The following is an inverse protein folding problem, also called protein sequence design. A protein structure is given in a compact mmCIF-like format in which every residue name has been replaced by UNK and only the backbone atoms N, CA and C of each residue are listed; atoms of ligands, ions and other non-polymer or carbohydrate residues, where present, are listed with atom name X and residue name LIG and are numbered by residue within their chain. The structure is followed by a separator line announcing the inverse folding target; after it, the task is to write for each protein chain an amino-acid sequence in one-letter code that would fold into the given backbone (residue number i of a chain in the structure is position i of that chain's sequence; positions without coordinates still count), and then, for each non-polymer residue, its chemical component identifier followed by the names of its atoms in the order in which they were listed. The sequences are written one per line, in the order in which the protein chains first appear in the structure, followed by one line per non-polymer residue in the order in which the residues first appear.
data_IF_883579476161
#
_entry.id   IF_883579476161
#
_cell.length_a   1.000
_cell.length_b   1.000
_cell.length_c   1.000
_cell.angle_alpha   90.00
_cell.angle_beta   90.00
_cell.angle_gamma   90.00
#
_symmetry.space_group_name_H-M   'P 1'
#
loop_
_entity.id
_entity.type
_entity.pdbx_description
1 polymer ?
#
# COMPACT_ATOMS: atom_id res chain seq x y z
N UNK A 1 -11.82 -25.88 14.79
CA UNK A 1 -10.88 -24.29 14.34
C UNK A 1 -11.50 -23.51 13.23
N UNK A 2 -12.13 -22.23 13.19
CA UNK A 2 -12.29 -21.48 11.89
C UNK A 2 -11.13 -20.66 11.39
N UNK A 3 -10.75 -21.33 10.21
CA UNK A 3 -9.77 -20.62 10.12
C UNK A 3 -10.50 -19.30 9.44
N UNK A 4 -10.32 -17.73 9.80
CA UNK A 4 -10.73 -16.99 9.65
C UNK A 4 -9.94 -16.11 8.71
N UNK A 5 -9.70 -15.94 7.84
CA UNK A 5 -8.40 -14.87 7.44
C UNK A 5 -8.71 -13.29 7.55
N UNK A 6 -8.62 -12.81 8.24
CA UNK A 6 -9.12 -11.35 8.70
C UNK A 6 -7.55 -10.24 8.35
N UNK A 7 -7.95 -9.19 7.60
CA UNK A 7 -7.10 -8.05 7.37
C UNK A 7 -6.28 -7.49 9.04
N UNK A 8 -5.28 -7.70 9.08
CA UNK A 8 -4.49 -6.80 10.12
C UNK A 8 -4.80 -5.15 10.24
N UNK A 9 -5.56 -5.12 11.22
CA UNK A 9 -5.53 -3.14 11.14
C UNK A 9 -4.48 -2.53 10.76
N UNK A 10 -4.24 -1.63 9.93
CA UNK A 10 -3.20 -0.96 9.25
C UNK A 10 -2.81 0.24 10.57
N UNK A 11 -3.05 0.02 11.71
CA UNK A 11 -2.73 1.01 12.83
C UNK A 11 -1.52 1.04 13.54
N UNK A 12 -0.56 1.86 13.66
CA UNK A 12 0.83 2.40 14.34
C UNK A 12 0.57 3.27 15.49
N UNK A 13 1.40 2.71 16.66
CA UNK A 13 1.57 4.23 17.85
C UNK A 13 0.24 3.80 18.48
N UNK A 14 -0.18 3.79 19.51
CA UNK A 14 -1.24 3.95 20.79
C UNK A 14 -1.22 5.17 21.55
N UNK A 15 -1.16 6.13 20.72
CA UNK A 15 -1.30 7.60 21.41
C UNK A 15 -3.07 7.91 21.33
N UNK A 16 -3.77 8.92 22.14
CA UNK A 16 -4.40 9.33 22.41
C UNK A 16 -5.13 10.07 20.85
N UNK A 17 -4.22 10.94 20.53
CA UNK A 17 -4.55 11.04 19.45
C UNK A 17 -4.62 10.59 18.02
N UNK A 18 -5.57 10.15 17.21
CA UNK A 18 -5.51 9.67 16.11
C UNK A 18 -5.45 10.64 14.41
N UNK A 19 -4.56 9.96 13.65
CA UNK A 19 -4.15 10.60 12.56
C UNK A 19 -4.61 9.98 11.39
N UNK A 20 -5.89 9.93 10.97
CA UNK A 20 -6.07 9.19 9.75
C UNK A 20 -5.45 9.59 8.51
N UNK A 21 -4.70 8.79 7.62
CA UNK A 21 -4.44 9.10 6.21
C UNK A 21 -4.85 7.95 5.15
N UNK A 22 -5.46 8.46 4.17
CA UNK A 22 -6.08 8.04 2.98
C UNK A 22 -4.72 8.17 2.10
N UNK A 23 -4.87 6.61 1.82
CA UNK A 23 -3.42 6.87 0.45
C UNK A 23 -4.23 5.79 -0.39
N UNK A 24 -3.76 5.74 -1.76
CA UNK A 24 -3.98 5.44 -3.04
C UNK A 24 -2.26 4.91 -3.15
N UNK A 25 -2.05 3.69 -3.22
CA UNK A 25 -0.70 3.14 -3.26
C UNK A 25 -0.01 3.37 -4.37
N UNK A 26 -0.74 3.49 -5.77
CA UNK A 26 -0.22 3.87 -6.93
C UNK A 26 -0.36 5.30 -7.32
N UNK A 27 -0.74 6.26 -6.50
CA UNK A 27 -0.80 7.86 -6.40
C UNK A 27 0.59 8.64 -6.04
N UNK A 28 1.42 9.35 -6.82
CA UNK A 28 2.79 9.91 -6.58
C UNK A 28 2.21 10.61 -5.08
N UNK A 29 2.03 11.26 -5.01
CA UNK A 29 1.50 12.02 -3.90
C UNK A 29 1.32 11.28 -2.71
N UNK A 30 0.42 10.27 -2.68
CA UNK A 30 0.03 9.37 -1.53
C UNK A 30 1.86 8.52 -1.37
N UNK A 31 2.36 8.19 -2.00
CA UNK A 31 3.59 7.78 -2.37
C UNK A 31 4.64 8.80 -1.28
N UNK A 32 4.40 9.88 -1.73
CA UNK A 32 5.59 10.51 -1.05
C UNK A 32 5.23 10.21 0.38
N UNK A 33 3.77 11.06 0.09
CA UNK A 33 3.31 10.80 1.92
C UNK A 33 3.60 9.75 2.39
N UNK A 34 3.06 8.75 2.18
CA UNK A 34 4.29 7.27 2.37
C UNK A 34 5.25 7.42 3.53
N UNK A 35 5.99 7.36 2.38
CA UNK A 35 7.50 7.78 2.93
C UNK A 35 8.07 8.41 4.10
N UNK A 36 6.70 9.48 3.91
CA UNK A 36 7.26 10.32 5.59
C UNK A 36 6.22 9.81 7.06
N UNK A 37 5.87 8.97 6.89
CA UNK A 37 4.92 8.42 8.22
C UNK A 37 6.11 7.87 8.98
N UNK A 38 6.68 7.20 8.57
CA UNK A 38 8.33 6.85 9.71
C UNK A 38 8.45 7.56 10.23
N UNK A 39 8.63 8.76 9.99
CA UNK A 39 9.35 9.94 10.09
C UNK A 39 8.24 10.77 11.52
N UNK A 40 7.49 11.15 10.48
CA UNK A 40 6.18 11.19 11.83
C UNK A 40 5.85 10.93 13.11
N UNK A 41 5.64 9.34 12.63
CA UNK A 41 5.46 8.79 13.90
C UNK A 41 6.62 8.87 14.62
N UNK A 42 8.05 8.85 14.74
CA UNK A 42 9.17 8.75 15.12
C UNK A 42 9.11 9.98 15.92
N UNK A 43 8.72 11.23 15.50
CA UNK A 43 9.15 12.43 15.87
C UNK A 43 8.02 12.71 16.84
N UNK A 44 6.54 12.88 16.45
CA UNK A 44 5.47 12.92 16.90
C UNK A 44 5.46 12.30 18.62
N UNK A 45 5.89 10.69 18.23
CA UNK A 45 6.02 9.77 19.60
C UNK A 45 5.03 8.92 19.46
N UNK A 46 5.35 7.35 19.49
CA UNK A 46 4.56 6.53 19.04
C UNK A 46 3.37 6.31 20.73
N UNK A 47 4.04 7.03 21.40
CA UNK A 47 2.50 6.81 22.98
C UNK A 47 2.31 7.82 22.34
N UNK A 48 2.22 8.82 21.94
CA UNK A 48 1.64 10.34 21.65
C UNK A 48 0.20 10.14 20.51
N UNK A 49 0.85 9.45 19.63
CA UNK A 49 -0.21 9.46 18.24
C UNK A 49 -0.81 7.79 18.31
N UNK A 50 -1.49 7.84 17.65
CA UNK A 50 -2.13 6.91 16.51
C UNK A 50 -2.17 6.91 15.24
N UNK A 51 -1.28 6.57 14.15
CA UNK A 51 -1.24 6.46 13.11
C UNK A 51 -2.37 5.74 12.33
N UNK A 52 -3.10 5.93 11.82
CA UNK A 52 -3.97 4.36 11.01
C UNK A 52 -4.11 5.04 9.49
N UNK A 53 -3.68 4.09 8.91
CA UNK A 53 -3.50 4.15 7.36
C UNK A 53 -5.26 3.33 6.32
N UNK A 54 -5.93 4.57 5.59
CA UNK A 54 -6.82 4.26 5.07
C UNK A 54 -6.61 3.88 3.36
N UNK A 55 -6.66 2.62 2.84
CA UNK A 55 -6.54 2.67 1.33
C UNK A 55 -6.92 2.82 0.68
N UNK A 56 -7.39 3.30 -0.36
CA UNK A 56 -8.66 3.74 -1.14
C UNK A 56 -7.79 3.43 -2.99
N UNK A 57 -8.93 3.27 -3.98
CA UNK A 57 -8.71 3.55 -5.00
C UNK A 57 -9.27 4.17 -5.90
N UNK A 58 -8.61 4.62 -7.09
CA UNK A 58 -8.77 6.02 -7.63
C UNK A 58 -9.03 5.12 -9.16
N UNK A 59 -10.56 5.57 -10.08
CA UNK A 59 -10.35 5.50 -10.85
C UNK A 59 -9.47 5.28 -12.12
N UNK A 60 -8.92 6.51 -12.12
CA UNK A 60 -7.95 7.09 -13.28
C UNK A 60 -6.56 6.44 -12.73
N UNK A 61 -6.53 5.57 -12.23
CA UNK A 61 -5.48 4.85 -11.42
C UNK A 61 -5.90 3.58 -11.89
N UNK A 62 -5.12 2.89 -12.93
CA UNK A 62 -5.72 1.38 -13.65
C UNK A 62 -5.56 0.33 -12.48
N UNK A 63 -4.18 0.20 -12.16
CA UNK A 63 -3.96 -0.79 -11.35
C UNK A 63 -4.34 -0.96 -9.50
N UNK A 64 -5.00 0.12 -9.13
CA UNK A 64 -5.35 1.03 -8.08
C UNK A 64 -5.58 -0.14 -6.89
N UNK A 65 -6.89 -1.13 -7.95
CA UNK A 65 -7.82 -1.63 -6.75
C UNK A 65 -7.23 -2.71 -6.86
N UNK A 66 -6.30 -3.48 -7.83
CA UNK A 66 -5.94 -4.70 -7.31
C UNK A 66 -4.50 -4.57 -6.44
N UNK A 67 -3.67 -3.59 -6.50
CA UNK A 67 -2.79 -3.27 -5.51
C UNK A 67 -3.33 -2.71 -3.85
N UNK A 68 -4.73 -2.44 -3.95
CA UNK A 68 -5.09 -1.97 -2.26
C UNK A 68 -5.28 -3.87 -1.97
N UNK A 69 -6.13 -4.31 -3.06
CA UNK A 69 -5.79 -5.61 -2.44
C UNK A 69 -5.19 -6.55 -2.41
N UNK A 70 -4.28 -6.53 -3.04
CA UNK A 70 -2.51 -7.18 -2.90
C UNK A 70 -2.06 -6.80 -1.35
N UNK A 71 -1.99 -5.24 -0.75
CA UNK A 71 -1.98 -4.99 -0.11
C UNK A 71 -2.55 -5.46 1.48
N UNK A 72 -4.22 -5.56 1.22
CA UNK A 72 -5.07 -6.12 2.03
C UNK A 72 -4.83 -7.43 2.69
N UNK A 73 -4.35 -8.52 1.17
CA UNK A 73 -4.40 -9.70 1.38
C UNK A 73 -2.97 -10.10 2.22
N UNK A 74 -1.44 -9.38 1.91
CA UNK A 74 -0.44 -9.49 2.70
C UNK A 74 -0.75 -9.18 4.08
N UNK A 75 -1.86 -8.19 4.81
CA UNK A 75 -2.42 -8.28 6.21
C UNK A 75 -2.57 -9.00 6.48
N UNK A 76 -3.83 -10.18 5.81
CA UNK A 76 -3.86 -11.47 6.48
C UNK A 76 -2.73 -12.48 6.72
N UNK A 77 -1.82 -12.14 6.18
CA UNK A 77 -0.68 -13.48 6.77
C UNK A 77 -0.49 -13.39 8.04
N UNK A 78 0.37 -13.94 8.71
CA UNK A 78 1.20 -14.23 9.90
C UNK A 78 1.75 -12.81 10.58
N UNK A 79 2.41 -12.17 9.79
CA UNK A 79 3.05 -10.74 10.09
C UNK A 79 2.13 -9.96 9.90
N UNK A 80 1.31 -10.00 9.21
CA UNK A 80 -0.04 -8.99 9.72
C UNK A 80 0.05 -7.36 8.79
N UNK A 81 0.42 -6.66 9.41
CA UNK A 81 0.18 -5.07 9.03
C UNK A 81 1.79 -5.01 8.43
N UNK A 82 2.80 -5.32 9.16
CA UNK A 82 4.39 -5.53 8.42
C UNK A 82 4.28 -6.07 7.05
N UNK A 83 3.74 -7.01 6.92
CA UNK A 83 3.93 -7.47 5.04
C UNK A 83 3.11 -6.97 4.49
N UNK A 84 1.52 -6.18 5.27
CA UNK A 84 0.92 -5.44 3.84
C UNK A 84 2.43 -4.28 3.88
N UNK A 85 2.84 -3.69 5.07
CA UNK A 85 3.54 -2.31 4.63
C UNK A 85 5.26 -2.77 4.01
N UNK A 86 5.00 -3.94 4.33
CA UNK A 86 6.78 -4.78 2.86
C UNK A 86 5.96 -3.95 1.56
N UNK A 87 4.72 -4.61 1.26
CA UNK A 87 4.00 -4.62 0.16
C UNK A 87 3.99 -2.95 -0.45
N UNK A 88 3.26 -2.46 0.44
CA UNK A 88 3.48 -0.83 -0.02
C UNK A 88 4.92 -0.03 0.19
N UNK A 89 5.53 -0.82 0.76
CA UNK A 89 6.74 0.33 0.29
C UNK A 89 7.77 -0.49 -1.14
N UNK A 90 7.37 -2.15 -1.14
CA UNK A 90 7.70 -2.57 -2.61
C UNK A 90 6.96 -1.41 -4.15
N UNK A 91 5.96 -1.08 -3.66
CA UNK A 91 5.29 -0.48 -4.54
C UNK A 91 5.48 0.83 -5.07
N UNK A 92 6.04 1.27 -3.82
CA UNK A 92 5.67 2.36 -3.92
C UNK A 92 7.38 2.87 -4.38
N UNK A 93 8.40 1.98 -4.19
CA UNK A 93 9.69 2.01 -5.21
C UNK A 93 9.43 1.67 -6.05
N UNK A 94 8.24 1.31 -6.82
CA UNK A 94 8.22 0.89 -8.80
C UNK A 94 7.17 1.72 -8.87
N UNK A 95 6.42 2.62 -7.90
CA UNK A 95 5.40 3.04 -8.54
C UNK A 95 4.94 3.43 -10.03
N UNK A 96 6.29 3.57 -10.95
CA UNK A 96 6.43 3.71 -12.11
C UNK A 96 5.82 2.84 -13.23
N UNK A 97 5.96 1.71 -12.63
CA UNK A 97 5.53 -0.04 -13.19
C UNK A 97 3.97 0.01 -13.11
N UNK A 98 3.35 0.87 -12.57
CA UNK A 98 1.46 0.73 -12.02
C UNK A 98 1.05 1.94 -13.11
N UNK A 99 1.96 3.03 -13.96
CA UNK A 99 1.38 3.81 -13.90
C UNK A 99 1.47 3.82 -15.63
N UNK A 100 0.48 4.42 -16.35
CA UNK A 100 0.16 4.43 -17.84
C UNK A 100 0.19 5.91 -18.42
N UNK A 101 0.51 6.20 -19.11
CA UNK A 101 0.61 7.43 -19.57
C UNK A 101 -0.78 7.85 -20.09
N UNK A 102 -1.16 9.51 -20.72
CA UNK A 102 -2.24 9.91 -20.89
C UNK A 102 -3.03 9.46 -22.04
N UNK A 103 -2.35 8.35 -23.29
CA UNK A 103 -2.68 7.55 -24.07
C UNK A 103 -3.06 6.00 -23.90
N UNK A 104 -2.70 6.22 -22.57
CA UNK A 104 -3.42 4.50 -22.06
C UNK A 104 -2.11 3.86 -22.94
N UNK A 105 -0.99 3.94 -22.58
CA UNK A 105 0.38 3.08 -23.17
C UNK A 105 1.23 2.77 -22.59
N UNK A 106 1.08 2.74 -21.11
CA UNK A 106 2.24 2.20 -19.75
C UNK A 106 2.47 0.82 -20.04
N UNK A 107 4.02 0.65 -19.42
CA UNK A 107 4.44 -0.53 -19.38
C UNK A 107 3.75 -1.99 -19.16
N UNK A 108 2.95 -1.88 -18.33
CA UNK A 108 2.24 -3.05 -18.00
C UNK A 108 0.46 -3.18 -18.68
N UNK A 109 0.28 -1.83 -19.71
CA UNK A 109 -1.29 -1.81 -19.80
C UNK A 109 -1.95 -3.38 -20.47
N UNK A 110 -1.38 -3.58 -21.39
CA UNK A 110 -1.51 -5.09 -22.28
C UNK A 110 -1.46 -6.26 -21.61
N UNK A 111 -0.73 -6.16 -20.50
CA UNK A 111 0.04 -7.42 -19.94
C UNK A 111 -1.38 -8.27 -19.26
N UNK A 112 -0.92 -9.26 -19.10
CA UNK A 112 -1.83 -10.64 -18.88
C UNK A 112 -1.77 -10.27 -17.29
N UNK A 113 -2.93 -10.72 -16.13
CA UNK A 113 -2.47 -10.71 -15.11
C UNK A 113 -1.13 -11.36 -14.36
N UNK A 114 -0.06 -12.66 -15.42
CA UNK A 114 0.78 -13.54 -15.09
C UNK A 114 2.02 -12.44 -15.14
N UNK A 115 1.84 -11.61 -16.17
CA UNK A 115 3.15 -10.96 -16.78
C UNK A 115 2.74 -9.93 -15.84
N UNK A 116 1.71 -8.63 -15.62
CA UNK A 116 1.95 -8.31 -14.61
C UNK A 116 2.24 -8.72 -13.27
N UNK A 117 2.01 -9.59 -12.72
CA UNK A 117 2.51 -10.33 -11.09
C UNK A 117 3.95 -10.58 -11.81
N UNK A 118 4.48 -10.75 -12.67
CA UNK A 118 5.61 -11.07 -13.11
C UNK A 118 6.65 -9.74 -12.90
N UNK A 119 6.31 -9.21 -13.24
CA UNK A 119 6.48 -7.52 -13.20
C UNK A 119 6.56 -6.73 -11.48
N UNK A 120 5.29 -7.28 -10.78
CA UNK A 120 5.18 -7.00 -9.56
C UNK A 120 6.58 -7.30 -8.53
N UNK A 121 6.08 -9.24 -8.91
CA UNK A 121 7.20 -10.13 -8.32
C UNK A 121 8.60 -9.36 -8.45
N UNK A 122 8.98 -9.06 -9.51
CA UNK A 122 10.73 -8.72 -9.27
C UNK A 122 10.99 -7.37 -8.76
N UNK A 123 9.59 -6.64 -8.72
CA UNK A 123 9.68 -5.25 -7.91
C UNK A 123 9.65 -5.52 -6.10
N UNK A 124 8.75 -6.57 -5.47
CA UNK A 124 8.32 -7.07 -4.61
C UNK A 124 9.50 -8.16 -3.75
N UNK A 125 10.07 -9.00 -4.89
CA UNK A 125 10.82 -9.69 -4.19
C UNK A 125 12.29 -9.21 -4.38
#
# INVERSE_FOLDING_TARGET
MTNTWRADPLVWGNGARTLEVFLEPTCPFSVRAFGKLDDLLGQAGEDRITLKLRLQSQPWHMYSGVIVRCILAASTLESGKAAAKSVMTAVAAHREEFEFDRHCSGPNLDATPTTSSGGSKATVA
#
